data_IF_907391945573
#
_entry.id   IF_907391945573
#
_cell.length_a   1.000
_cell.length_b   1.000
_cell.length_c   1.000
_cell.angle_alpha   90.00
_cell.angle_beta   90.00
_cell.angle_gamma   90.00
#
_symmetry.space_group_name_H-M   'P 1'
#
loop_
_entity.id
_entity.type
_entity.pdbx_description
1 polymer ?
#
# COMPACT_ATOMS: atom_id res chain seq x y z
N UNK A 1 -18.38 -16.93 -15.21
CA UNK A 1 -17.49 -17.47 -14.10
C UNK A 1 -18.42 -17.55 -12.83
N UNK A 2 -18.78 -18.74 -12.32
CA UNK A 2 -19.90 -18.79 -11.45
C UNK A 2 -19.20 -18.66 -9.98
N UNK A 3 -20.00 -18.65 -9.39
CA UNK A 3 -19.71 -18.10 -7.63
C UNK A 3 -18.58 -19.03 -6.97
N UNK A 4 -18.62 -20.56 -7.28
CA UNK A 4 -17.82 -21.47 -6.04
C UNK A 4 -16.87 -21.31 -7.38
N UNK A 5 -16.82 -21.32 -8.74
CA UNK A 5 -14.85 -21.05 -8.81
C UNK A 5 -14.02 -20.08 -8.87
N UNK A 6 -15.23 -18.76 -9.09
CA UNK A 6 -14.38 -17.21 -8.36
C UNK A 6 -13.51 -17.05 -6.62
N UNK A 7 -14.56 -18.63 -6.31
CA UNK A 7 -13.68 -18.11 -4.52
C UNK A 7 -13.02 -19.28 -4.48
N UNK A 8 -12.60 -20.27 -5.62
CA UNK A 8 -11.26 -21.27 -5.97
C UNK A 8 -10.31 -20.60 -6.53
N UNK A 9 -10.60 -19.49 -7.31
CA UNK A 9 -9.69 -18.74 -7.89
C UNK A 9 -8.96 -17.83 -7.37
N UNK A 10 -9.77 -16.90 -6.27
CA UNK A 10 -9.81 -16.20 -5.00
C UNK A 10 -8.45 -16.57 -3.94
N UNK A 11 -8.91 -17.97 -3.53
CA UNK A 11 -7.71 -18.76 -3.10
C UNK A 11 -7.11 -18.88 -3.31
N UNK A 12 -7.00 -19.33 -4.56
CA UNK A 12 -5.66 -19.97 -5.25
C UNK A 12 -4.30 -18.47 -5.43
N UNK A 13 -5.41 -17.62 -6.24
CA UNK A 13 -4.38 -16.15 -6.00
C UNK A 13 -3.64 -15.31 -4.52
N UNK A 14 -4.81 -15.53 -4.03
CA UNK A 14 -4.08 -15.16 -2.31
C UNK A 14 -2.97 -16.14 -1.85
N UNK A 15 -2.90 -17.44 -1.99
CA UNK A 15 -1.69 -18.22 -1.78
C UNK A 15 -0.50 -18.29 -2.92
N UNK A 16 -0.76 -17.66 -4.15
CA UNK A 16 0.19 -17.61 -4.91
C UNK A 16 0.98 -16.37 -5.05
N UNK A 17 0.16 -15.49 -4.88
CA UNK A 17 0.52 -14.09 -4.20
C UNK A 17 1.39 -13.62 -3.05
N UNK A 18 0.78 -14.55 -1.80
CA UNK A 18 0.50 -14.39 -0.48
C UNK A 18 0.64 -13.24 0.58
N UNK A 19 -0.82 -13.27 -0.23
CA UNK A 19 -1.90 -11.72 -0.48
C UNK A 19 -0.98 -10.60 -0.26
N UNK A 20 -0.17 -11.09 -1.28
CA UNK A 20 0.64 -9.65 -1.69
C UNK A 20 1.51 -8.70 -0.53
N UNK A 21 2.40 -9.61 -0.21
CA UNK A 21 3.10 -9.36 1.00
C UNK A 21 4.22 -8.44 0.60
N UNK A 22 4.62 -8.88 -0.38
CA UNK A 22 5.91 -8.42 -1.66
C UNK A 22 5.58 -7.07 -1.78
N UNK A 23 4.64 -6.47 -1.60
CA UNK A 23 3.85 -4.99 -1.79
C UNK A 23 4.09 -4.22 -0.89
N UNK A 24 3.52 -5.07 0.44
CA UNK A 24 3.59 -4.57 1.66
C UNK A 24 5.06 -3.87 2.22
N UNK A 25 5.83 -5.03 2.22
CA UNK A 25 7.11 -5.12 2.10
C UNK A 25 7.92 -3.98 1.85
N UNK A 26 7.29 -3.64 0.22
CA UNK A 26 8.11 -2.63 -0.64
C UNK A 26 7.51 -1.16 -0.16
N UNK A 27 6.55 -0.76 0.24
CA UNK A 27 5.92 -0.10 0.71
C UNK A 27 6.07 0.16 2.11
N UNK A 28 6.59 -0.31 3.33
CA UNK A 28 7.72 -0.40 4.71
C UNK A 28 8.81 0.63 4.18
N UNK A 29 9.62 0.50 2.74
CA UNK A 29 10.66 0.93 2.27
C UNK A 29 10.68 2.38 1.85
N UNK A 30 9.06 2.66 1.05
CA UNK A 30 8.61 3.90 0.95
C UNK A 30 8.77 4.80 1.86
N UNK A 31 8.10 4.30 2.95
CA UNK A 31 7.48 5.67 3.82
C UNK A 31 8.40 5.18 4.25
N UNK A 32 9.53 4.70 4.90
CA UNK A 32 10.92 4.86 5.56
C UNK A 32 11.46 6.07 4.67
N UNK A 33 11.46 5.82 3.58
CA UNK A 33 12.22 6.98 2.82
C UNK A 33 11.30 8.52 2.85
N UNK A 34 10.36 8.42 2.57
CA UNK A 34 9.13 9.69 3.17
C UNK A 34 9.57 9.93 4.49
N UNK A 35 9.79 9.55 5.58
CA UNK A 35 9.70 9.50 6.71
C UNK A 35 11.25 10.52 6.84
N UNK A 36 12.57 9.91 5.82
CA UNK A 36 13.96 10.48 5.69
C UNK A 36 13.72 11.86 5.26
N UNK A 37 12.80 11.77 4.14
CA UNK A 37 12.54 13.38 3.45
C UNK A 37 12.09 14.22 4.39
N UNK A 38 11.28 14.01 5.25
CA UNK A 38 10.74 15.09 5.80
C UNK A 38 11.20 15.05 7.61
N UNK A 39 12.29 14.51 7.35
CA UNK A 39 13.37 15.40 8.57
C UNK A 39 14.30 15.74 8.44
N UNK A 40 14.53 16.38 6.89
CA UNK A 40 15.12 17.41 6.17
C UNK A 40 15.15 18.31 6.65
N UNK A 41 15.95 19.76 6.87
CA UNK A 41 15.38 21.31 6.90
C UNK A 41 14.94 22.04 5.17
N UNK A 42 14.38 20.93 4.34
CA UNK A 42 14.16 21.30 2.95
C UNK A 42 12.99 22.23 3.22
N UNK A 43 12.90 22.88 1.92
CA UNK A 43 11.21 23.58 2.11
C UNK A 43 10.45 22.26 1.65
N UNK A 44 8.90 22.50 2.45
CA UNK A 44 7.99 21.84 2.14
C UNK A 44 7.33 20.76 0.70
N UNK A 45 7.82 21.88 -0.03
CA UNK A 45 7.21 22.10 -1.73
C UNK A 45 8.27 20.77 -2.24
N UNK A 46 9.70 21.06 -1.70
CA UNK A 46 10.68 20.08 -2.23
C UNK A 46 10.42 18.63 -1.37
N UNK A 47 10.23 18.68 -0.27
CA UNK A 47 10.06 17.64 0.43
C UNK A 47 8.63 16.48 -0.44
N UNK A 48 7.81 17.63 -0.39
CA UNK A 48 6.62 17.06 -1.38
C UNK A 48 6.95 16.29 -2.55
N UNK A 49 7.88 16.89 -3.46
CA UNK A 49 8.02 16.39 -4.49
C UNK A 49 9.08 15.74 -4.31
N UNK A 50 9.96 14.96 -3.51
CA UNK A 50 11.08 13.96 -3.13
C UNK A 50 10.00 13.08 -2.74
N UNK A 51 8.93 13.30 -1.65
CA UNK A 51 8.23 12.47 -1.44
C UNK A 51 7.34 11.64 -2.07
N UNK A 52 6.79 12.38 -3.30
CA UNK A 52 5.67 11.68 -4.31
C UNK A 52 6.80 10.86 -5.37
N UNK A 53 8.31 11.26 -5.85
CA UNK A 53 9.31 10.59 -6.32
C UNK A 53 9.38 9.22 -5.44
N UNK A 54 9.63 9.23 -4.20
CA UNK A 54 9.48 8.14 -3.22
C UNK A 54 8.41 6.87 -3.92
N UNK A 55 7.36 7.06 -4.04
CA UNK A 55 6.86 6.34 -4.70
C UNK A 55 6.49 5.56 -6.07
N UNK A 56 7.16 6.25 -6.85
CA UNK A 56 7.25 6.02 -8.07
C UNK A 56 7.82 4.27 -8.22
N UNK A 57 8.78 3.76 -7.35
CA UNK A 57 9.94 2.93 -7.83
C UNK A 57 8.74 1.35 -6.91
N UNK A 58 7.40 1.55 -6.26
CA UNK A 58 7.25 0.48 -5.81
C UNK A 58 6.67 -0.61 -6.33
N UNK A 59 6.36 -0.44 -7.40
CA UNK A 59 5.79 -1.46 -8.39
C UNK A 59 7.24 -2.08 -8.90
N UNK A 60 8.33 -1.61 -9.44
CA UNK A 60 9.69 -2.76 -9.60
C UNK A 60 10.14 -2.80 -7.86
N UNK A 61 10.31 -2.20 -6.91
CA UNK A 61 10.61 -2.85 -5.47
C UNK A 61 9.69 -4.20 -5.01
N UNK A 62 8.46 -3.91 -4.75
CA UNK A 62 7.24 -5.14 -4.68
C UNK A 62 7.83 -6.46 -5.78
N UNK A 63 8.08 -6.27 -7.40
CA UNK A 63 8.62 -7.16 -8.23
C UNK A 63 10.23 -7.79 -7.35
N UNK A 64 10.66 -6.93 -7.31
CA UNK A 64 12.36 -7.47 -6.66
C UNK A 64 11.93 -7.99 -5.20
N UNK A 65 11.27 -7.68 -4.51
CA UNK A 65 10.69 -8.98 -3.42
C UNK A 65 10.17 -9.82 -3.14
N UNK A 66 9.43 -9.62 -3.95
CA UNK A 66 8.22 -11.74 -5.06
C UNK A 66 9.11 -12.63 -5.15
N UNK A 67 10.50 -11.99 -5.47
CA UNK A 67 11.58 -13.18 -5.77
C UNK A 67 12.12 -14.29 -4.84
N UNK A 68 12.77 -13.17 -3.36
CA UNK A 68 12.79 -14.51 -3.00
C UNK A 68 11.75 -15.02 -2.20
N UNK A 69 10.41 -14.27 -2.19
CA UNK A 69 9.33 -14.95 -0.93
C UNK A 69 9.13 -15.84 -2.49
N UNK A 70 9.16 -16.25 -3.62
CA UNK A 70 8.74 -17.38 -4.84
C UNK A 70 7.60 -17.52 -5.19
N UNK A 71 7.39 -15.57 -5.04
CA UNK A 71 5.94 -15.18 -5.82
C UNK A 71 6.24 -15.12 -7.60
N UNK A 72 4.82 -15.54 -8.07
CA UNK A 72 4.82 -15.56 -9.34
C UNK A 72 3.97 -13.86 -9.21
N UNK A 73 4.72 -13.23 -10.19
CA UNK A 73 4.73 -12.04 -10.27
C UNK A 73 3.16 -11.55 -10.88
N UNK A 74 3.44 -12.62 -12.39
CA UNK A 74 2.09 -12.29 -12.96
C UNK A 74 1.81 -13.90 -13.92
N UNK A 75 1.35 -14.82 -12.61
CA UNK A 75 0.32 -15.97 -12.82
C UNK A 75 -1.14 -15.66 -14.17
N UNK A 76 -0.43 -16.09 -15.27
CA UNK A 76 -1.35 -16.17 -16.54
C UNK A 76 -2.36 -17.39 -16.05
N UNK A 77 -2.27 -18.12 -15.54
CA UNK A 77 -3.29 -19.40 -15.58
C UNK A 77 -4.12 -18.95 -14.23
N UNK A 78 -3.75 -17.53 -13.57
CA UNK A 78 -5.13 -17.33 -12.50
C UNK A 78 -5.25 -16.00 -13.01
N UNK A 79 -6.46 -15.55 -13.87
CA UNK A 79 -6.68 -14.10 -14.30
C UNK A 79 -6.64 -13.09 -13.20
N UNK A 80 -7.11 -13.15 -11.79
CA UNK A 80 -7.22 -12.57 -11.07
C UNK A 80 -5.59 -12.31 -10.45
N UNK A 81 -4.67 -12.36 -10.66
CA UNK A 81 -3.28 -11.74 -10.27
C UNK A 81 -3.23 -10.25 -11.62
N UNK A 82 -3.64 -10.83 -12.28
CA UNK A 82 -3.90 -9.80 -13.10
C UNK A 82 -4.36 -8.24 -13.01
N UNK A 83 -5.75 -8.94 -12.72
CA UNK A 83 -6.46 -7.80 -12.07
C UNK A 83 -5.80 -7.19 -10.91
N UNK A 84 -5.10 -7.95 -10.08
CA UNK A 84 -4.03 -7.29 -9.12
C UNK A 84 -3.42 -5.96 -9.32
N UNK A 85 -2.98 -6.14 -10.82
CA UNK A 85 -2.09 -5.17 -11.43
C UNK A 85 -2.97 -4.11 -11.79
N UNK A 86 -4.10 -4.61 -12.21
CA UNK A 86 -5.14 -3.40 -12.53
C UNK A 86 -5.38 -2.44 -11.34
N UNK A 87 -5.78 -3.24 -10.31
CA UNK A 87 -6.08 -2.41 -8.99
C UNK A 87 -4.78 -1.28 -9.08
N UNK A 88 -3.78 -1.69 -8.90
CA UNK A 88 -2.32 -1.09 -8.50
C UNK A 88 -2.22 -0.01 -9.24
N UNK A 89 -3.06 -0.12 -10.50
CA UNK A 89 -2.68 0.96 -11.65
C UNK A 89 -4.32 1.96 -11.57
N UNK A 90 -4.82 1.22 -10.77
CA UNK A 90 -6.35 2.35 -10.61
C UNK A 90 -5.90 3.27 -9.83
N UNK A 91 -4.75 2.93 -8.53
CA UNK A 91 -4.59 4.39 -7.88
C UNK A 91 -3.90 5.59 -8.23
N UNK A 92 -3.56 5.42 -9.74
CA UNK A 92 -2.96 6.43 -10.65
C UNK A 92 -3.65 7.77 -10.36
N UNK A 93 -5.07 7.78 -11.15
CA UNK A 93 -6.01 8.59 -10.74
C UNK A 93 -6.01 9.50 -9.56
N UNK A 94 -5.70 8.55 -8.70
CA UNK A 94 -5.96 8.95 -7.21
C UNK A 94 -4.94 10.24 -6.86
N UNK A 95 -3.75 9.97 -7.59
CA UNK A 95 -2.70 10.72 -7.14
C UNK A 95 -2.42 12.38 -7.67
N UNK A 96 -3.94 12.56 -8.77
CA UNK A 96 -4.43 13.99 -9.32
C UNK A 96 -4.93 15.33 -7.64
N UNK A 97 -5.35 13.80 -7.04
CA UNK A 97 -5.85 14.65 -5.71
C UNK A 97 -4.93 14.90 -4.56
N UNK A 98 -3.84 13.80 -4.56
CA UNK A 98 -2.82 14.37 -4.00
C UNK A 98 -1.86 15.48 -4.74
N UNK A 99 -1.37 15.90 -5.93
CA UNK A 99 -0.64 16.38 -6.69
C UNK A 99 -2.02 18.11 -6.54
N UNK A 100 -2.91 17.81 -6.40
CA UNK A 100 -4.20 19.31 -5.87
C UNK A 100 -3.78 19.47 -4.71
N UNK A 101 -3.64 18.65 -3.50
CA UNK A 101 -3.12 19.11 -2.59
C UNK A 101 -1.87 19.14 -2.10
N UNK A 102 -1.00 18.93 -2.99
CA UNK A 102 0.43 19.43 -2.75
C UNK A 102 0.15 21.03 -2.75
N UNK A 103 -0.36 21.45 -4.41
CA UNK A 103 -0.39 22.73 -4.78
C UNK A 103 -1.39 23.67 -3.96
N UNK A 104 -2.28 23.12 -3.22
CA UNK A 104 -3.62 24.31 -2.27
C UNK A 104 -2.83 24.09 -1.11
N UNK A 105 -2.58 23.14 -0.55
CA UNK A 105 -2.20 22.77 1.32
C UNK A 105 -1.13 21.94 1.27
N UNK A 106 -0.26 22.41 0.95
CA UNK A 106 1.35 21.45 0.89
C UNK A 106 1.57 20.61 2.01
N UNK A 107 0.98 21.29 3.43
CA UNK A 107 1.30 20.42 4.72
C UNK A 107 0.31 19.35 4.98
N UNK A 108 0.04 19.10 4.01
CA UNK A 108 -1.58 17.80 4.34
C UNK A 108 -1.33 16.81 3.32
N UNK A 109 -0.16 17.27 2.08
CA UNK A 109 -0.22 16.06 0.95
C UNK A 109 0.14 14.59 1.37
N UNK A 110 0.93 14.46 2.60
CA UNK A 110 1.67 13.09 2.96
C UNK A 110 0.17 12.85 3.93
N UNK A 111 -0.51 13.36 4.29
CA UNK A 111 -1.78 13.26 4.63
C UNK A 111 -2.62 12.47 3.67
N UNK A 112 -3.13 13.24 2.70
CA UNK A 112 -3.89 12.85 1.47
C UNK A 112 -3.27 11.63 0.96
N UNK A 113 -2.01 11.56 0.75
CA UNK A 113 -1.24 9.81 -0.10
C UNK A 113 -1.27 8.58 1.30
N UNK A 114 -1.17 9.05 2.56
CA UNK A 114 -1.33 7.94 2.81
C UNK A 114 -2.59 7.55 3.02
N UNK A 115 -3.88 8.41 3.74
CA UNK A 115 -5.37 8.11 3.02
C UNK A 115 -5.78 7.17 1.67
N UNK A 116 -5.07 7.66 0.32
CA UNK A 116 -5.47 7.21 -0.64
C UNK A 116 -4.86 5.64 -0.61
N UNK A 117 -3.74 5.67 -0.30
CA UNK A 117 -3.18 4.50 0.37
C UNK A 117 -3.99 3.06 0.90
N UNK A 118 -4.05 3.94 1.95
CA UNK A 118 -4.88 3.16 2.75
C UNK A 118 -6.43 2.55 2.76
N UNK A 119 -7.24 3.46 1.77
CA UNK A 119 -8.70 2.96 0.92
C UNK A 119 -8.08 2.73 -0.44
N UNK A 120 -7.05 2.34 -0.83
CA UNK A 120 -6.71 1.54 -2.14
C UNK A 120 -6.18 -0.13 -1.77
N UNK A 121 -6.12 -0.37 -0.34
CA UNK A 121 -6.29 -1.97 0.49
C UNK A 121 -7.74 -2.42 -0.11
N UNK A 122 -8.54 -1.82 0.00
CA UNK A 122 -9.92 -2.39 0.02
C UNK A 122 -10.26 -3.18 -0.74
N UNK A 123 -10.04 -2.80 -2.12
CA UNK A 123 -10.45 -4.29 -3.30
C UNK A 123 -9.33 -4.93 -2.85
N UNK A 124 -8.18 -5.42 -2.46
CA UNK A 124 -7.33 -6.73 -2.22
C UNK A 124 -7.75 -7.33 -1.22
N UNK A 125 -8.48 -6.21 0.07
CA UNK A 125 -9.33 -7.50 1.36
C UNK A 125 -10.32 -8.31 0.06
N UNK A 126 -11.10 -7.54 -0.43
CA UNK A 126 -11.79 -8.76 -2.06
C UNK A 126 -10.41 -9.66 -2.14
N UNK A 127 -9.75 -9.34 -3.32
CA UNK A 127 -8.94 -10.41 -4.01
C UNK A 127 -8.62 -11.01 -3.59
N UNK A 128 -8.13 -10.98 -2.26
CA UNK A 128 -7.39 -11.77 -1.15
C UNK A 128 -8.35 -12.82 -0.21
N UNK A 129 -8.91 -12.24 0.26
CA UNK A 129 -10.32 -12.60 0.69
C UNK A 129 -9.71 -12.07 2.72
N UNK A 130 -8.69 -11.46 2.44
CA UNK A 130 -7.98 -11.12 3.59
C UNK A 130 -8.99 -10.56 4.87
N UNK A 131 -8.94 -10.68 6.22
CA UNK A 131 -9.53 -9.96 7.57
C UNK A 131 -8.79 -8.65 7.44
N UNK A 132 -7.46 -8.74 7.40
CA UNK A 132 -6.26 -8.29 7.85
C UNK A 132 -6.67 -6.79 6.62
N UNK A 133 -6.20 -6.77 5.41
CA UNK A 133 -7.14 -6.01 4.38
C UNK A 133 -8.21 -5.13 5.03
N UNK A 134 -9.21 -5.52 5.39
CA UNK A 134 -10.13 -4.76 5.61
C UNK A 134 -10.26 -4.20 7.03
N UNK A 135 -9.50 -4.60 7.78
CA UNK A 135 -8.74 -3.60 9.03
C UNK A 135 -7.86 -2.60 9.12
N UNK A 136 -7.13 -3.01 8.15
CA UNK A 136 -5.94 -2.20 7.89
C UNK A 136 -6.60 -0.55 7.19
N UNK A 137 -7.09 -1.48 5.70
CA UNK A 137 -8.21 0.17 5.30
C UNK A 137 -8.21 0.76 6.02
N UNK A 138 -9.37 0.73 7.23
CA UNK A 138 -10.07 1.19 8.32
C UNK A 138 -8.60 2.29 9.13
N UNK A 139 -7.89 1.42 9.74
CA UNK A 139 -6.85 1.41 10.56
C UNK A 139 -5.91 2.97 9.65
N UNK A 140 -5.01 2.97 8.85
CA UNK A 140 -4.31 3.58 7.92
C UNK A 140 -5.18 4.45 7.28
N UNK A 141 -6.78 4.79 6.89
CA UNK A 141 -7.18 5.74 6.28
C UNK A 141 -7.64 6.25 7.04
N UNK A 142 -8.31 6.23 8.29
CA UNK A 142 -9.14 7.37 9.34
C UNK A 142 -7.28 7.65 10.56
N UNK A 143 -6.66 6.71 10.95
CA UNK A 143 -5.35 7.09 11.81
C UNK A 143 -4.60 8.26 10.86
N UNK A 144 -4.56 7.80 9.34
CA UNK A 144 -4.03 8.92 8.37
C UNK A 144 -4.29 10.36 8.68
N UNK A 145 -5.93 10.61 8.52
CA UNK A 145 -6.34 11.31 8.70
C UNK A 145 -6.55 12.15 10.12
N UNK A 146 -6.24 11.25 11.03
CA UNK A 146 -6.35 11.83 12.53
C UNK A 146 -4.96 12.54 12.79
N UNK A 147 -3.72 11.60 12.63
CA UNK A 147 -2.77 12.10 12.91
C UNK A 147 -2.22 13.17 11.93
N UNK A 148 -2.63 13.28 10.67
CA UNK A 148 -2.24 14.65 9.87
C UNK A 148 -2.97 15.71 10.02
N UNK A 149 -4.06 15.14 10.93
CA UNK A 149 -4.92 16.44 11.13
C UNK A 149 -3.94 17.44 12.90
N UNK A 150 -3.50 16.32 13.10
CA UNK A 150 -3.08 16.71 14.89
C UNK A 150 -1.48 16.94 14.52
N UNK A 151 -0.49 16.18 13.63
CA UNK A 151 0.91 15.95 13.90
C UNK A 151 1.53 16.56 13.01
N UNK A 152 2.46 17.10 12.92
CA UNK A 152 3.33 17.02 11.48
C UNK A 152 3.82 15.81 10.82
N UNK A 153 3.90 16.00 9.10
CA UNK A 153 4.02 14.88 8.13
C UNK A 153 5.44 14.07 8.43
N UNK A 154 6.25 14.22 9.15
CA UNK A 154 7.52 13.07 9.90
C UNK A 154 7.11 12.39 10.65
N UNK A 155 6.11 12.75 11.63
CA UNK A 155 5.30 11.91 12.61
C UNK A 155 4.37 10.88 12.41
N UNK A 156 3.48 11.40 11.23
CA UNK A 156 2.72 10.29 10.35
C UNK A 156 3.57 9.43 9.38
N UNK A 157 4.84 10.35 8.68
CA UNK A 157 5.19 9.16 8.09
C UNK A 157 6.01 8.19 8.64
N UNK A 158 6.54 8.32 10.04
CA UNK A 158 6.66 7.24 11.16
C UNK A 158 5.46 6.36 11.46
N UNK A 159 4.19 6.85 11.81
CA UNK A 159 3.62 6.13 12.16
C UNK A 159 2.73 5.11 11.12
N UNK A 160 3.41 5.83 9.71
CA UNK A 160 2.90 4.54 8.55
C UNK A 160 3.74 3.38 8.57
N UNK A 161 5.23 3.77 8.61
CA UNK A 161 6.36 2.84 8.99
C UNK A 161 6.20 1.77 9.63
N UNK A 162 5.43 2.21 11.47
CA UNK A 162 5.02 1.16 12.42
C UNK A 162 3.98 0.49 12.08
N UNK A 163 2.84 1.10 11.50
CA UNK A 163 1.41 0.51 10.72
C UNK A 163 1.53 -0.56 9.60
N UNK A 164 2.80 -0.33 9.03
CA UNK A 164 3.25 -0.99 7.37
C UNK A 164 3.75 -2.35 8.15
N UNK A 165 4.90 -2.33 8.78
CA UNK A 165 5.50 -3.51 9.88
C UNK A 165 4.49 -4.19 10.14
N UNK A 166 3.50 -3.64 11.68
CA UNK A 166 2.64 -4.13 11.62
C UNK A 166 1.47 -5.59 10.70
N UNK A 167 1.69 -4.21 9.00
CA UNK A 167 0.72 -5.12 8.53
C UNK A 167 1.29 -6.14 7.66
N UNK A 168 2.23 -6.01 7.34
CA UNK A 168 3.28 -7.57 7.25
C UNK A 168 3.54 -8.39 8.28
N UNK A 169 3.43 -8.65 9.22
CA UNK A 169 3.20 -9.15 10.60
C UNK A 169 2.53 -10.11 10.64
N UNK A 170 0.94 -9.05 10.37
CA UNK A 170 -0.47 -9.92 10.48
C UNK A 170 -0.69 -10.78 8.84
N UNK A 171 -0.24 -10.30 8.18
CA UNK A 171 -0.16 -10.39 6.61
C UNK A 171 0.85 -12.13 6.71
N UNK A 172 1.74 -11.84 7.42
CA UNK A 172 2.42 -13.01 7.45
C UNK A 172 1.77 -14.71 8.24
N UNK A 173 1.30 -13.90 9.43
CA UNK A 173 0.42 -14.68 10.48
C UNK A 173 -0.77 -14.98 9.93
N UNK A 174 -1.80 -14.62 9.30
CA UNK A 174 -2.17 -14.62 7.84
C UNK A 174 -2.49 -16.00 6.92
N UNK A 175 -1.26 -15.81 6.17
CA UNK A 175 -0.54 -16.76 5.55
C UNK A 175 -0.32 -18.08 5.96
N UNK A 176 0.29 -18.03 7.39
CA UNK A 176 0.57 -19.19 7.98
C UNK A 176 -1.02 -20.30 8.19
N UNK A 177 -2.20 -19.51 8.32
CA UNK A 177 -3.67 -20.20 8.17
C UNK A 177 -3.97 -20.31 7.07
N UNK A 178 -3.61 -20.15 5.78
CA UNK A 178 -4.09 -21.10 4.47
C UNK A 178 -3.02 -22.05 4.13
N UNK A 179 -3.63 -23.29 5.18
CA UNK A 179 -3.23 -24.37 4.70
C UNK A 179 -4.00 -24.84 3.39
#
# INVERSE_FOLDING_TARGET
MDKQTLEQTKTACARGQKRGLHFIMASVIIWMLVFIVHLTKLPIETKNLLTFCCTCPLMPLAWMLSKPLGITFNDKENPLTSLGIVFSVAQIPYLLIVMWVYAAVPEKMVMTLAMVFGAHLLPFGWLYRSKVYYIMTGVITIGALIVGLMFPPHILALCMVAVEIIFCLLLIAENRNLK
#
